data_IF_921416609484
#
_entry.id   IF_921416609484
#
_cell.length_a   1.000
_cell.length_b   1.000
_cell.length_c   1.000
_cell.angle_alpha   90.00
_cell.angle_beta   90.00
_cell.angle_gamma   90.00
#
_symmetry.space_group_name_H-M   'P 1'
#
loop_
_entity.id
_entity.type
_entity.pdbx_description
1 polymer ?
#
# COMPACT_ATOMS: atom_id res chain seq x y z
N UNK A 1 -13.73 38.33 5.25
CA UNK A 1 -12.05 38.59 5.03
C UNK A 1 -11.83 37.64 3.86
N UNK A 2 -11.61 38.33 2.72
CA UNK A 2 -11.24 36.97 1.49
C UNK A 2 -10.15 36.30 1.31
N UNK A 3 -10.97 35.22 1.31
CA UNK A 3 -9.42 33.90 1.03
C UNK A 3 -8.55 34.45 0.12
N UNK A 4 -7.30 34.73 0.21
CA UNK A 4 -6.36 34.67 -0.52
C UNK A 4 -5.98 33.19 -1.60
N UNK A 5 -6.62 32.71 -2.49
CA UNK A 5 -6.56 31.73 -3.53
C UNK A 5 -4.89 31.87 -3.73
N UNK A 6 -4.36 31.30 -2.54
CA UNK A 6 -2.71 31.23 -3.42
C UNK A 6 -2.57 30.45 -4.80
N UNK A 7 -2.27 30.64 -6.02
CA UNK A 7 -1.77 29.58 -6.91
C UNK A 7 -0.91 29.37 -6.04
N UNK A 8 -0.80 28.08 -5.83
CA UNK A 8 0.19 27.00 -5.56
C UNK A 8 0.78 26.70 -7.34
N UNK A 9 1.70 26.75 -7.52
CA UNK A 9 2.31 26.11 -8.89
C UNK A 9 2.03 24.77 -8.74
N UNK A 10 1.74 24.03 -10.13
CA UNK A 10 0.81 23.04 -10.64
C UNK A 10 2.34 21.90 -9.83
N UNK A 11 3.33 21.91 -10.25
CA UNK A 11 4.43 21.04 -9.67
C UNK A 11 4.52 20.96 -8.06
N UNK A 12 4.76 22.22 -7.84
CA UNK A 12 4.37 22.33 -6.14
C UNK A 12 3.31 20.95 -5.24
N UNK A 13 2.09 21.38 -6.33
CA UNK A 13 1.15 20.48 -5.76
C UNK A 13 1.20 18.71 -5.87
N UNK A 14 2.01 18.16 -7.30
CA UNK A 14 2.43 17.63 -7.50
C UNK A 14 3.40 16.92 -6.29
N UNK A 15 4.31 17.52 -6.27
CA UNK A 15 5.38 17.44 -4.99
C UNK A 15 5.13 17.13 -3.91
N UNK A 16 3.65 17.50 -3.53
CA UNK A 16 3.12 17.49 -1.88
C UNK A 16 2.27 16.52 -1.94
N UNK A 17 1.94 16.07 -2.93
CA UNK A 17 0.84 14.51 -3.50
C UNK A 17 2.16 13.83 -3.16
N UNK A 18 3.18 13.20 -3.98
CA UNK A 18 3.97 12.76 -4.00
C UNK A 18 4.38 12.54 -1.87
N UNK A 19 4.55 13.64 -1.61
CA UNK A 19 5.18 13.76 0.02
C UNK A 19 4.13 12.90 1.04
N UNK A 20 2.89 12.81 0.19
CA UNK A 20 2.19 12.60 1.32
C UNK A 20 2.09 11.00 0.84
N UNK A 21 2.24 10.32 -0.74
CA UNK A 21 2.39 9.13 -0.99
C UNK A 21 3.72 8.21 -0.05
N UNK A 22 5.06 9.30 -0.43
CA UNK A 22 6.01 8.70 0.52
C UNK A 22 6.14 8.64 2.38
N UNK A 23 4.69 10.13 3.00
CA UNK A 23 4.43 9.44 4.63
C UNK A 23 4.07 8.46 4.76
N UNK A 24 2.97 7.63 4.01
CA UNK A 24 2.43 6.27 4.00
C UNK A 24 3.34 5.40 3.89
N UNK A 25 3.97 5.31 3.24
CA UNK A 25 5.20 4.32 2.94
C UNK A 25 6.32 4.42 4.02
N UNK A 26 6.57 5.78 5.03
CA UNK A 26 7.41 5.40 5.84
C UNK A 26 6.59 4.79 6.68
N UNK A 27 5.46 5.38 7.00
CA UNK A 27 4.48 5.21 8.66
C UNK A 27 3.61 4.36 8.49
N UNK A 28 2.91 3.73 7.56
CA UNK A 28 2.08 3.17 7.58
C UNK A 28 2.66 1.70 7.41
N UNK A 29 2.41 0.25 8.15
CA UNK A 29 3.08 -1.12 7.85
C UNK A 29 1.95 -1.33 6.94
N UNK A 30 0.49 -1.26 6.90
CA UNK A 30 -0.44 -1.81 5.55
C UNK A 30 -0.26 -1.26 4.79
N UNK A 31 -0.05 0.14 4.21
CA UNK A 31 0.57 0.56 2.97
C UNK A 31 1.33 -0.21 2.55
N UNK A 32 3.27 -0.69 3.23
CA UNK A 32 4.00 -1.45 2.79
C UNK A 32 3.36 -3.02 2.61
N UNK A 33 3.01 -3.29 3.38
CA UNK A 33 1.66 -4.67 2.95
C UNK A 33 1.63 -5.25 1.46
N UNK A 34 0.24 -3.64 1.54
CA UNK A 34 -0.32 -3.59 0.23
C UNK A 34 0.53 -3.51 -1.07
N UNK A 35 1.57 -2.78 -0.60
CA UNK A 35 2.37 -2.54 -1.99
C UNK A 35 3.56 -4.19 -1.99
N UNK A 36 3.86 -5.09 -0.95
CA UNK A 36 4.62 -5.86 -1.23
C UNK A 36 3.47 -6.87 -1.86
N UNK A 37 2.18 -7.27 -1.68
CA UNK A 37 1.20 -7.55 -2.28
C UNK A 37 1.34 -7.29 -4.05
N UNK A 38 1.00 -6.24 -4.18
CA UNK A 38 0.77 -5.44 -5.95
C UNK A 38 2.53 -6.05 -6.33
N UNK A 39 3.32 -5.54 -6.08
CA UNK A 39 4.73 -6.32 -6.38
C UNK A 39 4.84 -7.50 -7.12
N UNK A 40 4.04 -8.73 -5.87
CA UNK A 40 4.24 -10.06 -6.10
C UNK A 40 3.16 -10.47 -7.15
N UNK A 41 2.02 -9.63 -7.10
CA UNK A 41 0.88 -9.81 -8.18
C UNK A 41 0.89 -9.51 -9.56
N UNK A 42 2.00 -7.89 -9.82
CA UNK A 42 2.46 -7.82 -10.81
C UNK A 42 3.47 -8.83 -11.61
N UNK A 43 4.36 -9.04 -10.52
CA UNK A 43 5.56 -10.24 -10.65
C UNK A 43 4.78 -11.42 -11.42
N UNK A 44 3.84 -12.15 -10.71
CA UNK A 44 2.84 -13.20 -11.36
C UNK A 44 2.42 -13.14 -12.52
N UNK A 45 1.92 -11.84 -13.03
CA UNK A 45 0.89 -11.46 -13.69
C UNK A 45 1.63 -11.66 -15.34
N UNK A 46 3.08 -11.10 -15.46
CA UNK A 46 3.68 -11.73 -16.11
C UNK A 46 4.25 -12.94 -16.74
N UNK A 47 3.87 -13.80 -16.05
CA UNK A 47 3.70 -15.41 -16.68
C UNK A 47 2.36 -15.64 -17.27
N UNK A 48 1.24 -14.89 -17.19
CA UNK A 48 0.12 -15.17 -18.13
C UNK A 48 0.00 -13.58 -19.03
N UNK A 49 -0.27 -14.64 -20.04
CA UNK A 49 -0.85 -14.13 -21.34
C UNK A 49 -2.51 -13.04 -21.18
N UNK A 50 -2.24 -11.92 -20.45
CA UNK A 50 -3.55 -11.17 -20.21
C UNK A 50 -3.59 -10.30 -21.27
N UNK A 51 -5.09 -10.27 -21.75
CA UNK A 51 -5.78 -9.56 -22.67
C UNK A 51 -5.41 -7.74 -22.23
N UNK A 52 -5.53 -7.25 -22.72
CA UNK A 52 -5.55 -5.35 -22.50
C UNK A 52 -6.50 -4.89 -21.12
N UNK A 53 -7.86 -6.01 -21.50
CA UNK A 53 -8.89 -5.50 -20.37
C UNK A 53 -8.81 -6.45 -19.20
N UNK A 54 -8.24 -7.58 -19.15
CA UNK A 54 -7.50 -7.87 -18.07
C UNK A 54 -6.71 -7.26 -17.12
N UNK A 55 -5.55 -6.69 -17.69
CA UNK A 55 -4.70 -5.67 -17.30
C UNK A 55 -5.08 -4.44 -16.92
N UNK A 56 -6.06 -3.86 -17.51
CA UNK A 56 -6.81 -2.78 -17.12
C UNK A 56 -7.38 -3.30 -15.94
N UNK A 57 -7.91 -4.27 -15.59
CA UNK A 57 -8.61 -4.79 -14.22
C UNK A 57 -7.66 -4.77 -13.16
N UNK A 58 -6.87 -5.04 -13.54
CA UNK A 58 -5.89 -5.46 -12.37
C UNK A 58 -5.34 -4.40 -11.92
N UNK A 59 -5.20 -3.23 -12.67
CA UNK A 59 -4.31 -2.11 -12.54
C UNK A 59 -5.36 -1.56 -11.72
N UNK A 60 -6.68 -1.55 -12.09
CA UNK A 60 -7.56 -0.92 -11.53
C UNK A 60 -8.04 -1.13 -9.80
N UNK A 61 -7.84 -2.58 -10.14
CA UNK A 61 -8.26 -3.26 -8.38
C UNK A 61 -6.55 -2.77 -7.49
N UNK A 62 -5.48 -2.86 -7.97
CA UNK A 62 -4.46 -2.58 -7.58
C UNK A 62 -4.64 -1.16 -7.32
N UNK A 63 -5.22 -0.37 -7.81
CA UNK A 63 -5.22 1.44 -7.80
C UNK A 63 -6.18 1.48 -6.73
N UNK A 64 -7.25 0.74 -6.66
CA UNK A 64 -8.41 1.24 -5.56
C UNK A 64 -7.92 0.81 -4.15
N UNK A 65 -7.34 -0.32 -4.26
CA UNK A 65 -6.75 -0.76 -2.79
C UNK A 65 -5.84 0.64 -2.46
N UNK A 66 -4.84 0.93 -3.23
CA UNK A 66 -3.75 1.40 -2.75
C UNK A 66 -4.23 2.64 -2.11
N UNK A 67 -5.28 3.13 -2.88
CA UNK A 67 -6.25 4.61 -2.70
C UNK A 67 -7.17 4.42 -1.24
N UNK A 68 -7.48 3.48 -1.70
CA UNK A 68 -8.29 3.37 -0.10
C UNK A 68 -7.82 3.24 1.46
N UNK A 69 -6.48 2.45 1.01
CA UNK A 69 -5.49 2.85 2.33
C UNK A 69 -5.08 3.93 2.50
N UNK A 70 -4.33 5.02 1.75
CA UNK A 70 -4.17 6.51 1.37
C UNK A 70 -5.04 6.95 2.07
N UNK A 71 -6.42 6.69 2.11
CA UNK A 71 -7.55 7.62 2.26
C UNK A 71 -8.11 7.05 3.95
N UNK A 72 -7.88 5.90 4.00
CA UNK A 72 -7.40 5.26 5.84
C UNK A 72 -6.28 5.99 6.68
N UNK A 73 -5.58 6.32 6.06
CA UNK A 73 -4.43 6.99 6.63
C UNK A 73 -4.76 8.23 7.01
N UNK A 74 -5.04 9.04 6.03
CA UNK A 74 -5.60 10.11 5.81
C UNK A 74 -7.03 10.60 7.26
N UNK A 75 -7.82 9.81 7.24
CA UNK A 75 -8.91 9.61 7.92
C UNK A 75 -8.62 9.39 9.40
N UNK A 76 -7.62 8.63 10.00
CA UNK A 76 -6.69 8.11 11.09
C UNK A 76 -6.22 9.60 11.90
N UNK A 77 -5.35 9.95 10.46
CA UNK A 77 -4.48 11.25 11.02
C UNK A 77 -5.60 12.62 11.31
N UNK A 78 -6.84 12.87 10.33
CA UNK A 78 -7.11 13.53 10.79
C UNK A 78 -8.51 13.23 12.21
N UNK A 79 -8.64 11.86 12.42
CA UNK A 79 -9.19 11.67 13.92
C UNK A 79 -8.25 12.09 14.40
N UNK A 80 -6.81 11.68 14.42
CA UNK A 80 -6.49 11.46 15.52
C UNK A 80 -6.27 13.76 16.60
N UNK A 81 -6.18 14.36 14.84
CA UNK A 81 -6.13 15.66 15.20
C UNK A 81 -7.03 16.51 15.63
N UNK A 82 -8.33 15.90 15.48
CA UNK A 82 -9.76 16.17 15.97
C UNK A 82 -9.80 15.85 17.50
N UNK A 83 -9.38 14.62 17.92
CA UNK A 83 -9.73 14.03 18.86
C UNK A 83 -8.54 13.45 19.73
N UNK A 84 -7.55 13.99 19.83
CA UNK A 84 -6.50 13.31 20.56
C UNK A 84 -6.79 12.83 21.98
N UNK A 85 -7.68 12.57 22.63
CA UNK A 85 -8.14 12.21 23.68
C UNK A 85 -9.15 10.41 23.60
N UNK A 86 -8.88 9.98 24.05
CA UNK A 86 -9.84 8.50 23.84
C UNK A 86 -11.27 8.62 23.66
N UNK A 87 -11.70 8.70 22.57
CA UNK A 87 -13.50 8.75 22.26
C UNK A 87 -13.98 7.86 21.73
N UNK A 88 -14.80 7.11 21.99
CA UNK A 88 -15.43 5.89 21.51
C UNK A 88 -16.05 6.10 20.20
N UNK A 89 -16.33 7.29 19.54
CA UNK A 89 -16.55 7.97 18.44
C UNK A 89 -15.57 7.88 17.17
N UNK A 90 -14.70 8.65 18.10
CA UNK A 90 -13.02 8.71 16.76
C UNK A 90 -12.89 7.00 16.73
N UNK A 91 -13.09 6.32 17.53
CA UNK A 91 -12.60 5.13 17.43
C UNK A 91 -13.61 3.87 16.54
N UNK A 92 -14.83 4.45 16.49
CA UNK A 92 -15.76 4.10 15.36
C UNK A 92 -15.40 4.33 13.89
N UNK A 93 -14.83 5.70 13.79
CA UNK A 93 -15.09 6.57 12.28
C UNK A 93 -13.68 5.43 12.01
N UNK A 94 -12.72 4.98 12.70
CA UNK A 94 -11.25 5.02 12.38
C UNK A 94 -11.53 3.31 12.06
N UNK A 95 -12.48 2.64 12.94
CA UNK A 95 -12.81 1.15 12.24
C UNK A 95 -13.53 1.10 11.03
N UNK A 96 -14.35 1.92 10.53
CA UNK A 96 -14.89 2.08 9.32
C UNK A 96 -14.47 2.28 8.42
N UNK A 97 -13.00 3.17 8.55
CA UNK A 97 -12.23 3.51 7.60
C UNK A 97 -10.99 2.28 7.13
N UNK A 98 -10.54 1.45 8.04
CA UNK A 98 -10.34 0.29 8.19
C UNK A 98 -11.20 -0.50 7.81
N UNK A 99 -12.57 -0.74 7.66
CA UNK A 99 -13.12 -2.12 6.88
C UNK A 99 -13.44 -1.74 5.26
N UNK A 100 -13.28 -0.43 5.12
CA UNK A 100 -13.27 0.24 3.59
C UNK A 100 -11.96 -0.55 2.58
N UNK A 101 -10.92 -0.56 3.80
CA UNK A 101 -9.62 -1.46 3.33
C UNK A 101 -9.72 -2.89 2.80
N UNK A 102 -10.33 -3.30 3.78
CA UNK A 102 -10.73 -4.91 3.89
C UNK A 102 -11.60 -5.20 2.78
N UNK A 103 -12.93 -4.38 2.77
CA UNK A 103 -13.91 -4.52 1.36
C UNK A 103 -13.33 -4.33 0.46
N UNK A 104 -12.14 -3.89 0.14
CA UNK A 104 -11.61 -3.26 -1.20
C UNK A 104 -10.12 -4.70 -1.67
N UNK A 105 -9.88 -4.92 -0.03
CA UNK A 105 -8.33 -6.02 -0.33
C UNK A 105 -9.44 -7.26 -0.65
N UNK A 106 -10.28 -7.22 -0.01
CA UNK A 106 -11.49 -9.33 -0.29
C UNK A 106 -11.86 -9.04 -1.66
N UNK A 107 -11.80 -7.82 -2.38
CA UNK A 107 -12.54 -7.51 -3.48
C UNK A 107 -11.43 -8.16 -4.62
N UNK A 108 -9.94 -7.60 -4.23
CA UNK A 108 -8.51 -7.85 -5.01
C UNK A 108 -8.35 -9.36 -5.12
N UNK A 109 -8.82 -10.02 -3.94
CA UNK A 109 -8.37 -11.62 -3.55
C UNK A 109 -9.33 -12.13 -4.01
N UNK A 110 -10.59 -11.60 -4.33
CA UNK A 110 -11.76 -12.17 -5.14
C UNK A 110 -11.10 -12.31 -6.55
N UNK A 111 -10.57 -10.94 -7.65
CA UNK A 111 -10.78 -10.74 -8.85
C UNK A 111 -9.03 -11.47 -8.74
N UNK A 112 -8.34 -11.52 -7.72
CA UNK A 112 -6.98 -12.74 -8.24
C UNK A 112 -7.13 -14.00 -8.29
N UNK A 113 -8.02 -14.68 -7.54
CA UNK A 113 -8.58 -15.96 -7.89
C UNK A 113 -9.01 -16.34 -8.92
N UNK A 114 -9.54 -15.44 -9.36
CA UNK A 114 -10.14 -15.66 -11.26
C UNK A 114 -9.33 -15.21 -11.89
N UNK A 115 -8.55 -14.32 -11.98
CA UNK A 115 -8.05 -14.26 -13.24
C UNK A 115 -6.39 -15.13 -12.91
N UNK A 116 -6.32 -15.64 -11.67
CA UNK A 116 -4.88 -16.76 -11.53
C UNK A 116 -5.06 -17.79 -11.38
N UNK A 117 -6.45 -18.20 -11.64
CA UNK A 117 -6.80 -19.96 -11.65
C UNK A 117 -6.67 -20.57 -12.88
N UNK A 118 -5.22 -20.86 -13.03
CA UNK A 118 -4.43 -21.62 -14.08
C UNK A 118 -3.45 -22.71 -13.49
N UNK A 119 -4.02 -23.83 -13.43
CA UNK A 119 -3.36 -24.56 -12.45
C UNK A 119 -1.68 -25.01 -13.74
N UNK A 120 -2.24 -24.79 -15.08
CA UNK A 120 -0.76 -25.35 -15.99
C UNK A 120 0.51 -24.26 -15.20
N UNK A 121 -0.25 -23.22 -15.67
CA UNK A 121 0.64 -21.97 -15.55
C UNK A 121 1.06 -21.94 -14.23
N UNK A 122 0.25 -22.22 -13.44
CA UNK A 122 1.18 -21.85 -11.48
C UNK A 122 1.96 -23.03 -12.06
N UNK A 123 1.81 -24.60 -12.62
CA UNK A 123 3.09 -25.36 -12.42
C UNK A 123 4.16 -24.85 -12.84
N UNK A 124 3.70 -23.88 -14.21
CA UNK A 124 4.98 -23.27 -15.10
C UNK A 124 5.96 -22.75 -14.04
N UNK A 125 5.03 -21.58 -13.34
CA UNK A 125 5.74 -20.48 -12.17
C UNK A 125 6.49 -21.57 -11.25
N UNK A 126 6.31 -22.00 -10.70
CA UNK A 126 6.69 -23.63 -9.54
C UNK A 126 8.26 -23.89 -10.30
N UNK A 127 7.77 -24.82 -11.42
CA UNK A 127 8.91 -24.99 -11.97
C UNK A 127 9.64 -24.18 -12.40
N UNK A 128 9.27 -22.95 -13.08
CA UNK A 128 10.46 -22.09 -13.57
C UNK A 128 11.47 -21.70 -12.31
N UNK A 129 10.70 -21.39 -10.62
CA UNK A 129 11.36 -21.38 -9.20
C UNK A 129 12.04 -21.95 -9.08
N UNK A 130 12.07 -23.38 -9.26
CA UNK A 130 12.62 -24.97 -8.74
C UNK A 130 13.59 -24.92 -9.96
N UNK A 131 13.85 -24.35 -10.75
CA UNK A 131 14.84 -25.05 -12.19
C UNK A 131 16.28 -24.39 -11.81
N UNK A 132 16.54 -23.63 -11.30
CA UNK A 132 17.58 -23.22 -10.65
C UNK A 132 17.86 -22.75 -9.30
N UNK A 133 18.85 -22.73 -8.79
CA UNK A 133 19.41 -22.37 -7.26
C UNK A 133 19.12 -21.25 -7.22
N UNK A 134 19.83 -20.17 -8.18
CA UNK A 134 19.97 -18.94 -8.28
C UNK A 134 18.47 -17.76 -8.32
N UNK A 135 17.40 -18.93 -8.84
CA UNK A 135 15.75 -18.36 -8.96
C UNK A 135 15.41 -18.53 -7.25
N UNK A 136 15.65 -19.90 -6.88
CA UNK A 136 15.29 -19.71 -5.36
C UNK A 136 16.04 -18.71 -4.53
N UNK A 137 17.15 -18.28 -4.60
CA UNK A 137 17.65 -17.39 -3.68
C UNK A 137 17.09 -16.13 -4.36
N UNK A 138 17.07 -15.67 -5.46
CA UNK A 138 16.21 -14.55 -5.85
C UNK A 138 15.55 -14.41 -5.40
N UNK A 139 14.66 -15.53 -4.96
CA UNK A 139 12.78 -15.42 -4.57
C UNK A 139 13.31 -15.01 -3.17
N UNK A 140 14.22 -15.61 -2.06
CA UNK A 140 13.80 -15.82 -1.17
C UNK A 140 14.17 -14.34 -0.23
N UNK A 141 15.39 -14.15 -1.23
CA UNK A 141 16.33 -12.54 -1.15
C UNK A 141 15.08 -11.34 -0.97
N UNK A 142 13.62 -11.52 -2.33
CA UNK A 142 12.61 -10.57 -2.64
C UNK A 142 11.89 -10.62 -1.01
N UNK A 143 11.91 -11.68 -0.57
CA UNK A 143 10.93 -12.21 0.68
C UNK A 143 11.56 -11.32 2.12
N UNK A 144 12.81 -11.59 2.06
CA UNK A 144 13.45 -10.95 3.22
C UNK A 144 13.62 -9.79 3.12
N UNK A 145 13.62 -9.31 1.78
CA UNK A 145 13.72 -7.79 1.48
C UNK A 145 12.28 -6.85 1.93
N UNK A 146 11.44 -7.32 1.44
CA UNK A 146 10.04 -7.02 1.82
C UNK A 146 9.61 -7.36 3.20
N UNK A 147 10.09 -7.99 4.06
CA UNK A 147 9.90 -8.20 5.31
C UNK A 147 10.64 -6.78 6.27
N UNK A 148 11.80 -7.00 5.67
CA UNK A 148 12.27 -5.80 6.43
C UNK A 148 11.77 -4.45 6.22
N UNK A 149 11.18 -4.02 5.03
CA UNK A 149 10.50 -3.18 4.60
C UNK A 149 9.29 -2.99 5.44
N UNK A 150 8.42 -4.18 5.42
CA UNK A 150 7.30 -4.07 6.48
C UNK A 150 7.77 -4.07 7.59
N UNK A 151 8.51 -4.55 8.05
CA UNK A 151 8.87 -4.53 9.68
C UNK A 151 10.20 -2.91 10.33
N UNK A 152 10.16 -2.35 8.94
CA UNK A 152 11.00 -1.03 9.41
C UNK A 152 10.07 -0.18 10.53
N UNK A 153 10.27 0.19 11.57
CA UNK A 153 9.74 1.11 12.06
C UNK A 153 10.90 2.48 12.31
N UNK A 154 10.32 3.63 11.46
CA UNK A 154 10.96 4.73 11.58
C UNK A 154 11.33 5.45 13.40
N UNK A 155 12.80 5.26 13.48
CA UNK A 155 12.77 5.87 15.26
C UNK A 155 12.20 7.60 15.32
N UNK A 156 11.15 7.40 16.18
CA UNK A 156 10.60 8.93 16.24
C UNK A 156 11.73 9.85 16.81
N UNK A 157 12.12 10.96 16.68
CA UNK A 157 13.02 11.54 16.80
C UNK A 157 12.24 12.87 17.93
N UNK A 158 11.19 11.76 18.41
CA UNK A 158 10.77 12.77 20.15
C UNK A 158 12.09 12.89 21.22
N UNK A 159 13.05 13.54 21.20
CA UNK A 159 13.63 13.90 22.45
C UNK A 159 14.90 14.71 22.48
N UNK A 160 14.82 16.06 21.47
CA UNK A 160 15.89 16.32 21.51
C UNK A 160 15.34 18.30 21.46
N UNK A 161 14.39 18.13 21.94
CA UNK A 161 13.91 19.87 22.05
C UNK A 161 13.24 20.49 23.29
N UNK A 162 13.92 19.43 24.45
CA UNK A 162 13.35 20.09 25.78
C UNK A 162 14.71 20.02 27.02
N UNK A 163 16.04 20.58 25.79
CA UNK A 163 17.27 21.08 26.64
C UNK A 163 18.10 22.30 26.61
N UNK A 164 16.92 23.32 25.98
CA UNK A 164 16.88 24.66 25.54
C UNK A 164 16.02 25.83 26.20
N UNK A 165 16.12 26.33 27.73
CA UNK A 165 15.53 26.73 28.31
C UNK A 165 16.05 27.21 29.53
#
# INVERSE_FOLDING_TARGET
MTMNKRNIPLLKSFWCAIKGIVNCFLNERNFRIHLCACFYIIWLGSFYNFSLSEKAVLAVVIGFVMVTEVLNTSIENLVDLVSPEKNKQAGIVKDIAAGAVLLSALTAVVVAFIMFWDIDILKNVFTTLTDKVSHILLFISSVIFWGMIIFYKKKDKKGTENNEN
#
